data_IF_384093496592
#
_entry.id   IF_384093496592
#
_cell.length_a   1.000
_cell.length_b   1.000
_cell.length_c   1.000
_cell.angle_alpha   90.00
_cell.angle_beta   90.00
_cell.angle_gamma   90.00
#
_symmetry.space_group_name_H-M   'P 1'
#
loop_
_entity.id
_entity.type
_entity.pdbx_description
1 polymer ?
#
# COMPACT_ATOMS: atom_id res chain seq x y z
N UNK A 1 4.53 4.87 -21.82
CA UNK A 1 3.73 3.60 -21.49
C UNK A 1 3.12 4.19 -20.02
N UNK A 2 1.54 4.44 -20.33
CA UNK A 2 1.01 4.78 -19.18
C UNK A 2 1.06 4.09 -17.89
N UNK A 3 1.01 2.92 -18.19
CA UNK A 3 1.13 1.54 -17.25
C UNK A 3 2.33 1.55 -16.12
N UNK A 4 3.24 1.90 -16.24
CA UNK A 4 4.57 1.62 -15.70
C UNK A 4 4.47 3.15 -14.78
N UNK A 5 3.85 4.56 -15.59
CA UNK A 5 4.23 5.74 -14.52
C UNK A 5 2.66 5.46 -13.33
N UNK A 6 1.87 4.88 -13.51
CA UNK A 6 0.91 4.60 -12.80
C UNK A 6 1.17 3.68 -11.90
N UNK A 7 1.95 2.55 -11.57
CA UNK A 7 2.66 1.60 -11.24
C UNK A 7 3.58 2.50 -10.17
N UNK A 8 5.07 3.07 -10.73
CA UNK A 8 5.22 4.10 -10.22
C UNK A 8 5.08 5.08 -9.22
N UNK A 9 3.86 5.54 -9.43
CA UNK A 9 3.17 6.31 -8.49
C UNK A 9 2.63 5.69 -7.63
N UNK A 10 2.22 3.99 -8.04
CA UNK A 10 1.45 3.65 -6.54
C UNK A 10 2.48 3.03 -6.00
N UNK A 11 4.00 2.55 -6.40
CA UNK A 11 4.81 2.04 -5.46
C UNK A 11 5.18 3.65 -4.02
N UNK A 12 5.27 4.26 -4.84
CA UNK A 12 5.32 5.80 -4.40
C UNK A 12 4.47 5.79 -3.42
N UNK A 13 3.08 6.19 -3.94
CA UNK A 13 1.66 6.24 -2.92
C UNK A 13 1.92 4.60 -1.41
N UNK A 14 2.13 3.91 -2.37
CA UNK A 14 2.55 2.16 -1.30
C UNK A 14 3.73 2.50 -0.06
N UNK A 15 4.64 3.41 -0.39
CA UNK A 15 5.87 3.48 0.42
C UNK A 15 5.14 4.81 1.65
N UNK A 16 4.42 5.86 0.84
CA UNK A 16 3.60 7.16 2.18
C UNK A 16 3.04 6.15 2.85
N UNK A 17 2.25 5.49 2.19
CA UNK A 17 1.02 4.22 3.20
C UNK A 17 1.63 3.25 4.35
N UNK A 18 3.10 3.15 3.91
CA UNK A 18 3.71 1.95 4.65
C UNK A 18 4.50 2.25 5.50
N UNK A 19 4.88 3.89 5.43
CA UNK A 19 5.41 4.61 6.78
C UNK A 19 4.16 4.88 7.17
N UNK A 20 3.78 5.48 7.11
CA UNK A 20 2.10 5.86 8.37
C UNK A 20 1.77 4.61 8.79
N UNK A 21 1.40 3.96 8.33
CA UNK A 21 1.03 2.57 8.60
C UNK A 21 2.50 1.87 10.00
N UNK A 22 3.54 2.19 9.57
CA UNK A 22 4.62 1.72 10.70
C UNK A 22 4.36 2.49 11.58
N UNK A 23 4.77 3.79 11.43
CA UNK A 23 4.11 4.89 12.93
C UNK A 23 3.31 4.28 14.34
N UNK A 24 1.95 3.78 13.24
CA UNK A 24 0.76 3.23 14.12
C UNK A 24 1.14 2.23 14.27
N UNK A 25 2.34 1.37 13.68
CA UNK A 25 2.65 -0.02 14.51
C UNK A 25 3.75 -0.23 15.74
N UNK A 26 4.63 1.35 15.68
CA UNK A 26 5.55 1.10 16.60
C UNK A 26 4.57 1.75 18.30
N UNK A 27 3.50 2.35 17.57
CA UNK A 27 2.40 2.43 19.26
C UNK A 27 2.53 1.38 19.68
N UNK A 28 1.66 0.23 18.86
CA UNK A 28 1.77 -1.26 19.25
C UNK A 28 2.50 -2.19 20.36
N UNK A 29 3.79 -1.73 20.35
CA UNK A 29 4.75 -2.13 21.28
C UNK A 29 4.10 -2.37 22.58
N UNK A 30 3.59 -1.44 22.71
CA UNK A 30 2.51 -1.45 24.09
C UNK A 30 1.18 -2.53 24.62
N UNK A 31 1.02 -3.29 23.39
CA UNK A 31 -0.12 -4.39 23.13
C UNK A 31 1.14 -5.49 22.48
N UNK A 32 1.31 -6.40 23.00
CA UNK A 32 2.19 -7.39 22.70
C UNK A 32 1.44 -8.42 21.72
N UNK A 33 -0.16 -8.55 22.52
CA UNK A 33 -0.71 -9.62 21.33
C UNK A 33 -0.78 -9.00 19.45
N UNK A 34 -0.56 -8.42 19.27
CA UNK A 34 -0.88 -7.77 18.13
C UNK A 34 0.61 -7.47 17.54
N UNK A 35 1.41 -8.52 17.39
CA UNK A 35 3.06 -8.66 16.81
C UNK A 35 2.50 -8.94 15.46
N UNK A 36 2.00 -7.87 14.26
CA UNK A 36 2.39 -8.26 12.73
C UNK A 36 3.41 -8.47 12.15
N UNK A 37 4.67 -8.15 12.96
CA UNK A 37 5.82 -8.25 12.21
C UNK A 37 6.45 -9.36 12.24
N UNK A 38 6.59 -9.95 13.69
CA UNK A 38 6.66 -11.91 14.26
C UNK A 38 5.48 -12.50 13.20
N UNK A 39 4.38 -12.20 12.97
CA UNK A 39 3.82 -12.66 12.37
C UNK A 39 3.93 -12.84 10.78
N UNK A 40 4.44 -11.41 10.05
CA UNK A 40 5.23 -11.64 8.58
C UNK A 40 6.29 -12.62 8.38
N UNK A 41 7.15 -12.38 9.29
CA UNK A 41 8.41 -12.99 9.42
C UNK A 41 8.11 -14.66 9.04
N UNK A 42 7.30 -15.17 10.09
CA UNK A 42 6.77 -16.42 10.36
C UNK A 42 5.97 -16.89 9.46
N UNK A 43 5.03 -16.06 8.32
CA UNK A 43 4.61 -16.00 7.22
C UNK A 43 5.63 -16.65 5.95
N UNK A 44 6.16 -15.44 6.08
CA UNK A 44 7.44 -15.58 4.54
C UNK A 44 8.80 -16.66 4.97
N UNK A 45 8.85 -16.74 6.03
CA UNK A 45 9.39 -18.22 6.10
C UNK A 45 9.09 -19.52 5.62
N UNK A 46 7.56 -19.72 6.44
CA UNK A 46 6.63 -20.85 5.51
C UNK A 46 6.89 -20.76 3.91
N UNK A 47 6.78 -19.92 3.37
CA UNK A 47 6.49 -19.31 1.61
C UNK A 47 7.91 -19.48 0.79
N UNK A 48 8.90 -18.99 1.89
CA UNK A 48 10.42 -18.17 0.98
C UNK A 48 11.63 -18.76 1.64
N UNK A 49 11.03 -20.03 1.70
CA UNK A 49 12.81 -21.02 2.75
C UNK A 49 13.72 -20.88 2.42
N UNK A 50 13.76 -20.53 0.99
CA UNK A 50 15.06 -20.08 -0.12
C UNK A 50 15.44 -18.54 0.63
N UNK A 51 14.46 -17.81 0.14
CA UNK A 51 14.95 -16.64 0.68
C UNK A 51 15.59 -16.04 1.71
N UNK A 52 14.52 -17.04 3.10
CA UNK A 52 15.30 -16.76 4.09
C UNK A 52 16.36 -17.08 4.52
N UNK A 53 17.23 -17.92 3.88
CA UNK A 53 18.58 -18.26 3.88
C UNK A 53 19.44 -16.60 3.81
N UNK A 54 18.54 -15.45 2.97
CA UNK A 54 19.43 -14.45 2.93
C UNK A 54 19.22 -13.68 3.03
N UNK A 55 17.70 -13.61 4.19
CA UNK A 55 17.37 -12.26 5.17
C UNK A 55 17.71 -12.13 6.03
N UNK A 56 18.18 -10.84 7.03
CA UNK A 56 18.26 -10.84 8.37
C UNK A 56 17.79 -11.45 9.00
N UNK A 57 17.86 -11.88 10.22
CA UNK A 57 17.00 -12.43 11.58
C UNK A 57 16.32 -11.09 11.81
N UNK A 58 15.01 -12.46 12.76
CA UNK A 58 13.95 -11.30 12.75
C UNK A 58 14.44 -9.86 14.28
N UNK A 59 13.58 -9.02 14.64
CA UNK A 59 12.53 -8.12 13.92
C UNK A 59 12.93 -7.70 12.43
N UNK A 60 14.70 -7.52 12.10
CA UNK A 60 14.89 -6.79 10.77
C UNK A 60 14.21 -7.25 9.49
N UNK A 61 14.31 -8.74 9.79
CA UNK A 61 13.55 -9.23 8.50
C UNK A 61 12.04 -8.91 8.29
N UNK A 62 11.26 -9.06 9.48
CA UNK A 62 10.18 -8.92 9.45
C UNK A 62 9.86 -7.55 8.72
N UNK A 63 10.25 -6.21 9.36
CA UNK A 63 10.63 -4.88 8.97
C UNK A 63 10.90 -4.71 7.27
N UNK A 64 11.75 -5.32 6.96
CA UNK A 64 12.00 -5.53 5.57
C UNK A 64 10.95 -6.06 4.62
N UNK A 65 10.86 -7.21 4.80
CA UNK A 65 9.49 -7.85 4.41
C UNK A 65 7.94 -6.99 4.51
N UNK A 66 7.86 -6.37 5.30
CA UNK A 66 6.69 -5.03 5.55
C UNK A 66 6.79 -3.66 4.98
N UNK A 67 7.91 -3.66 4.12
CA UNK A 67 8.15 -2.28 3.40
C UNK A 67 7.93 -3.18 2.14
N UNK A 68 8.75 -4.13 1.76
CA UNK A 68 8.68 -4.29 0.73
C UNK A 68 7.27 -4.98 0.42
N UNK A 69 6.36 -5.74 0.62
CA UNK A 69 5.33 -5.89 0.90
C UNK A 69 4.01 -5.01 0.64
N UNK A 70 4.49 -4.03 1.61
CA UNK A 70 3.27 -2.65 1.76
C UNK A 70 4.21 -1.82 0.31
N UNK A 71 5.03 -1.22 -0.33
CA UNK A 71 5.42 -0.33 -0.60
C UNK A 71 5.66 -0.71 -2.03
N UNK A 72 6.00 -2.13 -2.60
CA UNK A 72 5.86 -2.86 -3.78
C UNK A 72 4.83 -3.42 -4.52
N UNK A 73 4.47 -4.63 -3.56
CA UNK A 73 3.39 -5.58 -3.86
C UNK A 73 1.88 -4.83 -4.02
N UNK A 74 2.35 -4.26 -2.47
CA UNK A 74 0.82 -3.52 -2.60
C UNK A 74 0.07 -2.28 -3.21
N UNK A 75 1.58 -1.06 -3.98
CA UNK A 75 1.50 -0.62 -4.27
C UNK A 75 0.96 -0.16 -5.76
N UNK A 76 1.69 -1.36 -6.49
CA UNK A 76 1.76 -1.71 -7.63
C UNK A 76 0.53 -2.56 -8.23
N UNK A 77 0.41 -3.58 -6.95
CA UNK A 77 -1.18 -3.73 -7.02
C UNK A 77 -2.62 -2.73 -7.04
N UNK A 78 -2.71 -1.68 -6.27
CA UNK A 78 -3.38 -0.62 -6.24
C UNK A 78 -3.47 0.24 -7.30
N UNK A 79 -2.91 0.35 -7.81
CA UNK A 79 -2.58 1.03 -9.60
C UNK A 79 -2.74 0.42 -10.30
N UNK A 80 -2.84 -0.92 -10.16
CA UNK A 80 -3.57 -1.73 -11.17
C UNK A 80 -4.85 -1.55 -11.44
N UNK A 81 -5.27 -1.85 -10.20
CA UNK A 81 -6.84 -2.33 -9.89
C UNK A 81 -7.43 -0.34 -9.32
N UNK A 82 -6.99 0.20 -9.42
CA UNK A 82 -7.46 1.57 -9.40
C UNK A 82 -8.58 1.98 -10.36
N UNK A 83 -8.71 1.61 -11.95
CA UNK A 83 -9.69 2.48 -12.64
C UNK A 83 -10.51 1.40 -12.39
N UNK A 84 -10.77 0.26 -11.57
CA UNK A 84 -12.12 -0.78 -11.75
C UNK A 84 -12.73 -0.88 -9.65
N UNK A 85 -11.51 -0.02 -8.95
CA UNK A 85 -12.28 -0.03 -7.51
C UNK A 85 -13.29 0.85 -7.70
N UNK A 86 -14.19 0.40 -6.37
CA UNK A 86 -15.76 1.41 -6.28
C UNK A 86 -15.58 2.57 -5.29
N UNK A 87 -15.65 3.80 -6.03
CA UNK A 87 -15.87 4.94 -5.31
C UNK A 87 -15.56 6.12 -5.67
N UNK A 88 -16.14 7.03 -5.65
CA UNK A 88 -15.93 8.69 -6.60
C UNK A 88 -14.35 9.39 -6.55
N UNK A 89 -13.91 9.23 -4.46
CA UNK A 89 -12.97 10.01 -4.20
C UNK A 89 -11.89 8.90 -4.30
N UNK A 90 -10.34 9.45 -4.07
CA UNK A 90 -9.31 8.56 -4.20
C UNK A 90 -9.24 8.18 -2.97
N UNK A 91 -10.03 8.37 -1.67
CA UNK A 91 -9.69 7.61 -0.09
C UNK A 91 -10.57 6.89 -0.21
N UNK A 92 -11.66 6.86 -0.62
CA UNK A 92 -12.89 5.77 -1.31
C UNK A 92 -12.40 4.47 -1.90
N UNK A 93 -11.73 4.46 -3.12
CA UNK A 93 -11.16 3.48 -3.45
C UNK A 93 -10.13 2.86 -3.02
N UNK A 94 -9.48 3.92 -1.90
CA UNK A 94 -8.48 3.15 -0.96
C UNK A 94 -8.90 2.54 -0.21
N UNK A 95 -9.82 2.47 0.48
CA UNK A 95 -10.74 2.12 1.26
C UNK A 95 -11.56 0.65 0.38
N UNK A 96 -11.99 0.74 -0.68
CA UNK A 96 -12.52 -0.67 -0.86
C UNK A 96 -11.32 -1.29 -0.94
N UNK A 97 -10.20 -1.08 -1.99
CA UNK A 97 -8.80 -1.46 -1.75
C UNK A 97 -8.37 -2.41 -0.48
N UNK A 98 -8.44 -1.78 0.37
CA UNK A 98 -8.14 -1.96 1.64
C UNK A 98 -8.92 -2.77 2.17
N UNK A 99 -10.13 -3.20 1.95
CA UNK A 99 -11.49 -4.09 2.14
C UNK A 99 -11.20 -5.13 1.61
N UNK A 100 -10.66 -5.45 0.32
CA UNK A 100 -10.34 -6.63 -0.77
C UNK A 100 -8.70 -7.00 -0.14
N UNK A 101 -8.36 -6.21 0.07
CA UNK A 101 -6.76 -6.84 0.77
C UNK A 101 -7.02 -7.84 2.26
N UNK A 102 -7.94 -6.61 2.92
CA UNK A 102 -7.92 -7.63 3.99
C UNK A 102 -8.37 -9.18 3.69
N UNK A 103 -9.75 -9.16 2.64
CA UNK A 103 -10.49 -10.73 2.49
C UNK A 103 -8.73 -11.70 2.16
N UNK A 104 -8.27 -11.01 1.28
CA UNK A 104 -7.57 -11.80 0.77
C UNK A 104 -6.71 -12.33 1.83
N UNK A 105 -5.64 -11.55 2.72
CA UNK A 105 -5.21 -12.12 3.90
C UNK A 105 -6.05 -12.82 4.62
N UNK A 106 -6.97 -12.61 5.04
CA UNK A 106 -8.39 -13.85 6.01
C UNK A 106 -8.62 -14.72 5.15
N UNK A 107 -8.33 -15.13 3.65
CA UNK A 107 -8.73 -16.06 3.47
C UNK A 107 -7.56 -17.00 2.61
N UNK A 108 -6.66 -16.29 2.78
CA UNK A 108 -5.04 -17.05 1.48
C UNK A 108 -4.65 -17.14 2.53
N UNK A 109 -3.89 -15.69 3.18
CA UNK A 109 -2.60 -15.31 3.74
C UNK A 109 -2.47 -15.78 5.27
N UNK A 110 -3.63 -16.03 5.81
CA UNK A 110 -3.56 -16.36 7.25
C UNK A 110 -3.48 -18.27 7.26
N UNK A 111 -4.62 -18.42 6.60
CA UNK A 111 -4.53 -19.88 6.23
C UNK A 111 -3.51 -20.42 6.22
N UNK A 112 -2.73 -19.97 5.05
CA UNK A 112 -1.30 -20.38 4.45
C UNK A 112 -0.39 -20.34 5.51
N UNK A 113 -0.22 -19.14 6.47
CA UNK A 113 0.59 -18.90 7.71
C UNK A 113 0.09 -19.99 8.64
N UNK A 114 -0.52 -20.69 8.57
CA UNK A 114 -1.09 -21.77 9.83
C UNK A 114 -1.61 -20.27 10.84
N UNK A 115 -1.73 -19.73 11.09
CA UNK A 115 -2.97 -18.84 11.45
C UNK A 115 -4.34 -19.07 11.74
N UNK A 116 -4.74 -19.83 10.86
CA UNK A 116 -5.91 -20.19 10.52
C UNK A 116 -6.94 -18.61 9.91
N UNK A 117 -8.21 -19.27 9.68
CA UNK A 117 -9.14 -18.00 8.97
C UNK A 117 -8.81 -17.11 10.05
N UNK A 118 -9.23 -15.85 9.05
CA UNK A 118 -9.01 -14.62 10.08
C UNK A 118 -8.02 -14.28 11.35
N UNK A 119 -7.37 -15.14 10.97
CA UNK A 119 -6.15 -15.37 12.50
C UNK A 119 -6.86 -15.71 13.73
N UNK A 120 -7.80 -16.30 14.02
CA UNK A 120 -8.07 -17.13 15.09
C UNK A 120 -7.18 -17.45 16.00
N UNK A 121 -6.08 -18.15 15.25
CA UNK A 121 -5.70 -18.84 16.02
C UNK A 121 -4.74 -17.82 16.97
N UNK A 122 -4.26 -16.80 16.24
CA UNK A 122 -3.53 -16.15 17.48
C UNK A 122 -3.77 -15.17 18.14
N UNK A 123 -5.34 -14.51 17.93
CA UNK A 123 -6.13 -13.82 18.72
C UNK A 123 -7.39 -13.63 18.27
N UNK A 124 -8.19 -13.80 19.34
CA UNK A 124 -9.76 -13.04 18.69
C UNK A 124 -10.10 -12.15 18.36
N UNK A 125 -8.67 -11.00 18.86
CA UNK A 125 -9.34 -9.64 18.40
C UNK A 125 -8.68 -9.83 17.04
N UNK A 126 -7.76 -10.52 16.23
CA UNK A 126 -6.66 -10.14 14.98
C UNK A 126 -7.67 -10.21 13.61
N UNK A 127 -8.65 -10.46 13.96
CA UNK A 127 -10.00 -10.07 12.77
C UNK A 127 -10.01 -8.24 12.41
N UNK A 128 -10.12 -8.25 13.57
CA UNK A 128 -10.85 -6.26 13.72
C UNK A 128 -9.69 -5.50 13.41
N UNK A 129 -8.32 -6.45 14.31
CA UNK A 129 -7.05 -5.11 13.97
C UNK A 129 -6.38 -5.39 12.90
N UNK A 130 -6.31 -6.92 11.40
CA UNK A 130 -6.03 -6.44 10.82
C UNK A 130 -6.92 -5.85 9.42
N UNK A 131 -8.15 -5.93 9.91
CA UNK A 131 -9.25 -5.21 9.14
C UNK A 131 -8.92 -3.50 9.18
N UNK A 132 -8.80 -2.93 10.69
CA UNK A 132 -8.41 -1.18 10.72
C UNK A 132 -7.30 -1.47 9.81
N UNK A 133 -5.85 -2.04 9.98
CA UNK A 133 -4.63 -1.73 9.33
C UNK A 133 -4.90 -1.33 8.14
N UNK A 134 -5.42 -2.55 7.20
CA UNK A 134 -5.75 -2.51 5.83
C UNK A 134 -6.93 -1.26 5.63
N UNK A 135 -7.18 -0.90 6.25
CA UNK A 135 -8.02 0.09 5.67
C UNK A 135 -7.96 1.38 6.21
N UNK A 136 -7.33 1.10 7.06
CA UNK A 136 -5.81 2.79 7.14
C UNK A 136 -5.19 2.84 6.18
N UNK A 137 -4.25 1.67 5.63
CA UNK A 137 -3.38 1.87 4.47
C UNK A 137 -4.02 2.03 3.55
N UNK A 138 -5.35 1.75 3.08
CA UNK A 138 -5.84 1.90 1.42
C UNK A 138 -6.26 3.51 1.57
N UNK A 139 -6.72 3.85 2.46
CA UNK A 139 -7.18 4.61 2.79
C UNK A 139 -5.80 6.16 2.61
N UNK A 140 -5.09 5.69 2.75
CA UNK A 140 -3.62 6.64 3.05
C UNK A 140 -3.12 6.70 1.11
N UNK A 141 -3.16 5.31 1.11
CA UNK A 141 -2.62 4.40 -0.57
C UNK A 141 -3.14 5.40 -1.33
N UNK A 142 -4.48 5.33 -1.44
CA UNK A 142 -5.61 5.82 -2.52
C UNK A 142 -5.72 7.48 -2.47
N UNK A 143 -5.25 7.91 -1.06
CA UNK A 143 -5.39 9.59 -0.91
C UNK A 143 -3.77 10.23 -1.71
N UNK A 144 -3.09 9.35 -1.58
CA UNK A 144 -1.52 9.33 -1.65
C UNK A 144 -1.53 9.43 -3.43
N UNK A 145 -1.84 8.50 -4.04
CA UNK A 145 -2.14 7.82 -5.37
C UNK A 145 -2.41 8.88 -5.86
N UNK A 146 -3.78 9.50 -5.84
CA UNK A 146 -4.72 10.32 -5.92
C UNK A 146 -3.75 11.63 -6.70
N UNK A 147 -3.52 12.45 -5.14
CA UNK A 147 -2.41 13.53 -5.58
C UNK A 147 -1.49 12.89 -5.77
N UNK A 148 -0.66 12.25 -6.04
CA UNK A 148 0.38 12.54 -6.88
C UNK A 148 -0.22 11.86 -8.41
N UNK A 149 -1.15 11.56 -8.98
CA UNK A 149 -1.42 10.91 -10.23
C UNK A 149 -1.88 12.49 -10.82
N UNK A 150 -2.37 13.34 -9.87
CA UNK A 150 -3.41 14.75 -10.19
C UNK A 150 -2.03 15.55 -10.36
N UNK A 151 -0.90 15.79 -9.66
CA UNK A 151 0.30 16.70 -10.29
C UNK A 151 1.40 16.08 -11.14
N UNK A 152 1.11 14.69 -11.91
CA UNK A 152 1.58 14.46 -13.21
C UNK A 152 1.16 14.79 -14.25
N UNK A 153 -0.47 15.02 -13.93
CA UNK A 153 -1.28 15.67 -15.45
C UNK A 153 -1.23 16.71 -15.20
N UNK A 154 -0.90 17.42 -14.68
CA UNK A 154 -1.14 18.80 -14.89
C UNK A 154 0.53 19.53 -15.16
N UNK A 155 1.18 19.32 -16.06
CA UNK A 155 2.37 20.01 -16.64
C UNK A 155 1.90 21.24 -17.74
N UNK A 156 1.33 21.06 -18.46
CA UNK A 156 0.87 22.49 -19.67
C UNK A 156 0.02 23.79 -20.13
N UNK A 157 -0.51 23.52 -19.30
CA UNK A 157 -1.53 24.87 -19.33
C UNK A 157 -0.66 26.27 -19.65
N UNK A 158 0.18 26.35 -18.32
CA UNK A 158 0.52 27.56 -18.48
C UNK A 158 1.92 27.65 -19.27
N UNK A 159 2.25 26.98 -20.66
CA UNK A 159 3.06 27.57 -21.19
C UNK A 159 2.43 27.87 -22.75
N UNK A 160 1.51 26.93 -23.08
CA UNK A 160 0.92 27.18 -24.05
C UNK A 160 -0.08 28.73 -24.02
N UNK A 161 -0.51 29.43 -22.95
CA UNK A 161 -0.92 30.52 -22.85
C UNK A 161 0.14 32.07 -22.99
N UNK A 162 1.55 31.37 -22.62
CA UNK A 162 2.44 32.48 -22.91
C UNK A 162 3.15 32.29 -24.73
N UNK A 163 3.04 31.55 -25.11
CA UNK A 163 3.72 31.14 -26.46
C UNK A 163 2.56 31.76 -27.22
N UNK A 164 1.39 31.91 -27.21
CA UNK A 164 0.08 32.31 -27.82
C UNK A 164 0.22 34.07 -27.17
N UNK A 165 0.42 34.84 -26.49
CA UNK A 165 0.45 35.90 -26.18
C UNK A 165 1.87 36.60 -27.00
N UNK A 166 2.86 35.83 -26.74
CA UNK A 166 4.20 36.41 -27.37
C UNK A 166 3.93 35.89 -28.72
N UNK A 167 2.92 35.63 -29.57
CA UNK A 167 2.80 35.50 -31.21
C UNK A 167 2.06 36.54 -31.83
N UNK A 168 1.25 36.81 -31.00
CA UNK A 168 0.30 38.04 -31.18
C UNK A 168 1.10 39.59 -30.98
N UNK A 169 2.23 39.55 -30.61
CA UNK A 169 2.51 40.82 -30.79
C UNK A 169 3.58 40.85 -32.04
N UNK A 170 4.17 40.29 -33.01
CA UNK A 170 4.71 40.02 -34.03
C UNK A 170 4.22 40.32 -35.21
N UNK A 171 3.22 40.05 -35.42
CA UNK A 171 2.54 40.82 -36.52
C UNK A 171 1.64 42.47 -36.75
N UNK A 172 2.25 43.18 -35.77
CA UNK A 172 2.07 44.69 -36.18
C UNK A 172 2.98 45.81 -36.28
#
# INVERSE_FOLDING_TARGET
MPLLKDVLIGIVAGLIATLALSVLMLTKEYLPQLDTITMLDGVLGAFLAELRRWAPPAPIGGWLWFFAIGTVWWGALYAVMEPILPGRWPWARGLSFGAIATLLVWLMVLPLAGAGYFGMRLSAIQPVVTLFEHLVYGVILGEAYGRLNARTRSPDSHSSHLLIAVGDEREV
#
